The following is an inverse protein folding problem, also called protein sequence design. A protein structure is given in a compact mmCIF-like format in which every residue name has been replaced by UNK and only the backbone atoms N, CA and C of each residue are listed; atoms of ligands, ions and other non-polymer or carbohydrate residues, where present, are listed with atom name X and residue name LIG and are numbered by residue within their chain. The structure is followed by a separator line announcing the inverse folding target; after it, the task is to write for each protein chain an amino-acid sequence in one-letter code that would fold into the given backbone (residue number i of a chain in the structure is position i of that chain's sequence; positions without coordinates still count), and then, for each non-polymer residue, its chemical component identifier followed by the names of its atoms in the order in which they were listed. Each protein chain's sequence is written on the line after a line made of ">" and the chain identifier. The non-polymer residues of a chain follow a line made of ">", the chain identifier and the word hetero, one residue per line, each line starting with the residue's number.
data_IF_049423242292
#
_entry.id   IF_049423242292
#
_cell.length_a   1.000
_cell.length_b   1.000
_cell.length_c   1.000
_cell.angle_alpha   90.00
_cell.angle_beta   90.00
_cell.angle_gamma   90.00
#
_symmetry.space_group_name_H-M   'P 1'
#
loop_
_entity.id
_entity.type
_entity.pdbx_description
1 polymer ?
#
# COMPACT_ATOMS: atom_id res chain seq x y z
N UNK A 1 7.72 -11.17 -12.81
CA UNK A 1 6.82 -10.25 -13.49
C UNK A 1 5.81 -10.05 -13.85
N UNK A 2 5.01 -11.03 -13.93
CA UNK A 2 3.46 -10.24 -14.26
C UNK A 2 3.16 -9.40 -12.39
N UNK A 3 3.94 -9.91 -11.64
CA UNK A 3 3.74 -9.21 -10.44
C UNK A 3 3.81 -8.13 -10.03
N UNK A 4 4.49 -7.24 -11.22
CA UNK A 4 5.36 -6.65 -10.93
C UNK A 4 4.41 -4.88 -11.92
N UNK A 5 3.21 -5.89 -12.70
CA UNK A 5 2.28 -4.67 -12.96
C UNK A 5 1.25 -4.90 -12.31
N UNK A 6 0.82 -5.13 -11.21
CA UNK A 6 -0.12 -5.33 -10.14
C UNK A 6 0.16 -3.84 -9.71
N UNK A 7 -1.38 -3.24 -9.63
CA UNK A 7 -1.69 -2.38 -8.83
C UNK A 7 -1.28 -1.92 -7.52
N UNK A 8 -0.70 -0.66 -6.74
CA UNK A 8 0.04 -0.39 -5.54
C UNK A 8 -1.66 0.28 -5.00
N UNK A 9 -1.86 -0.38 -3.62
CA UNK A 9 -2.98 0.04 -3.13
C UNK A 9 -2.63 0.34 -1.76
N UNK A 10 -2.83 1.76 -1.14
CA UNK A 10 -2.17 2.02 0.18
C UNK A 10 -3.14 1.96 1.00
N UNK A 11 -3.12 1.53 2.12
CA UNK A 11 -4.56 1.35 3.68
C UNK A 11 -3.71 2.08 4.74
N UNK A 12 -4.35 2.76 5.64
CA UNK A 12 -3.90 3.20 7.02
C UNK A 12 -3.71 2.25 8.00
N UNK A 13 -3.30 2.26 8.84
CA UNK A 13 -3.54 1.37 9.88
C UNK A 13 -4.58 1.13 10.61
N UNK A 14 -6.10 1.74 9.90
CA UNK A 14 -7.42 1.24 10.20
C UNK A 14 -8.03 0.27 9.29
N UNK A 15 -7.02 0.46 8.08
CA UNK A 15 -7.84 -0.29 6.98
C UNK A 15 -8.24 0.10 6.05
N UNK A 16 -8.35 1.57 6.22
CA UNK A 16 -9.31 2.34 4.48
C UNK A 16 -8.22 2.21 3.60
N UNK A 17 -8.54 2.27 2.84
CA UNK A 17 -7.68 2.38 1.61
C UNK A 17 -7.61 4.01 1.52
N UNK A 18 -6.19 4.86 1.35
CA UNK A 18 -5.71 5.92 1.04
C UNK A 18 -5.29 6.03 -0.30
N UNK A 19 -5.92 6.98 -1.02
CA UNK A 19 -5.70 7.64 -2.76
C UNK A 19 -4.20 8.37 -2.43
N UNK A 20 -3.86 9.43 -1.83
CA UNK A 20 -2.56 9.94 -1.41
C UNK A 20 -2.27 9.74 -0.49
N UNK A 21 -1.57 8.43 -0.12
CA UNK A 21 -0.50 8.59 1.15
C UNK A 21 0.56 9.58 1.34
N UNK A 22 0.28 10.10 2.59
CA UNK A 22 1.29 11.56 2.58
C UNK A 22 2.42 11.10 3.56
N UNK A 23 1.97 10.95 4.99
CA UNK A 23 3.71 10.83 5.41
C UNK A 23 2.36 9.33 6.74
N UNK A 24 3.72 8.71 7.11
CA UNK A 24 3.36 7.57 8.00
C UNK A 24 3.51 6.57 7.63
N UNK A 25 3.03 5.60 8.12
CA UNK A 25 2.89 4.38 8.05
C UNK A 25 1.45 3.66 7.53
N UNK A 26 1.97 2.77 6.19
CA UNK A 26 0.81 2.79 5.38
C UNK A 26 0.99 1.10 5.14
N UNK A 27 -0.20 0.50 4.92
CA UNK A 27 0.04 -0.92 4.67
C UNK A 27 -0.25 -0.73 2.54
N UNK A 28 0.95 -1.86 2.21
CA UNK A 28 0.91 -1.46 0.86
C UNK A 28 0.65 -3.13 0.48
N UNK A 29 -0.69 -2.91 -0.27
CA UNK A 29 -1.09 -4.23 -0.83
C UNK A 29 -0.73 -4.23 -2.56
N UNK A 30 0.24 -5.15 -3.08
CA UNK A 30 0.45 -5.08 -4.07
C UNK A 30 0.09 -6.38 -4.93
N UNK A 31 -1.29 -6.55 -5.21
CA UNK A 31 -1.42 -8.04 -5.92
C UNK A 31 -2.21 -8.93 -4.88
N UNK A 32 -1.53 -9.66 -4.86
CA UNK A 32 -1.86 -10.64 -3.40
C UNK A 32 -0.65 -10.42 -2.51
N UNK A 33 0.17 -9.54 -2.31
CA UNK A 33 1.02 -9.29 -1.19
C UNK A 33 1.10 -8.14 -0.40
N UNK A 34 1.28 -8.32 0.79
CA UNK A 34 0.68 -7.25 2.02
C UNK A 34 2.05 -7.04 2.54
N UNK A 35 2.49 -5.71 2.70
CA UNK A 35 3.01 -5.29 3.59
C UNK A 35 3.23 -3.85 3.69
N UNK A 36 3.87 -3.47 4.97
CA UNK A 36 4.00 -2.55 5.82
C UNK A 36 5.25 -1.78 5.23
N UNK A 37 4.58 -0.37 4.67
CA UNK A 37 5.70 0.59 4.55
C UNK A 37 5.60 1.79 5.30
N UNK A 38 6.96 2.39 5.14
CA UNK A 38 6.62 3.98 5.96
C UNK A 38 6.99 4.79 4.70
N UNK A 39 5.65 6.27 4.33
CA UNK A 39 6.11 6.80 3.20
C UNK A 39 6.57 8.00 4.12
N UNK A 40 7.44 8.93 3.28
CA UNK A 40 7.76 10.28 3.99
C UNK A 40 7.19 11.32 3.16
#
# INVERSE_FOLDING_TARGET
>A
EAADNAPVEYYNLQGIRVANPESGLYIVRRGNKVSKELVR
#
